data_IF_085819356282
#
_entry.id   IF_085819356282
#
_cell.length_a   1.000
_cell.length_b   1.000
_cell.length_c   1.000
_cell.angle_alpha   90.00
_cell.angle_beta   90.00
_cell.angle_gamma   90.00
#
_symmetry.space_group_name_H-M   'P 1'
#
loop_
_entity.id
_entity.type
_entity.pdbx_description
1 polymer ?
#
# COMPACT_ATOMS: atom_id res chain seq x y z
N UNK A 1 62.10 26.35 -15.91
CA UNK A 1 61.02 27.45 -16.90
C UNK A 1 60.36 26.30 -17.54
N UNK A 2 58.61 26.34 -16.76
CA UNK A 2 57.71 26.56 -17.78
C UNK A 2 56.47 26.48 -16.60
N UNK A 3 55.77 27.23 -16.88
CA UNK A 3 54.05 27.57 -16.52
C UNK A 3 53.14 26.58 -17.17
N UNK A 4 52.29 25.82 -16.39
CA UNK A 4 50.81 25.45 -16.68
C UNK A 4 49.54 25.40 -15.92
N UNK A 5 49.07 26.58 -15.42
CA UNK A 5 47.79 26.30 -14.65
C UNK A 5 46.69 25.33 -15.74
N UNK A 6 46.38 24.53 -15.04
CA UNK A 6 45.26 23.59 -15.44
C UNK A 6 43.98 23.80 -14.57
N UNK A 7 43.31 25.00 -14.95
CA UNK A 7 42.22 25.12 -14.15
C UNK A 7 40.74 23.95 -14.42
N UNK A 8 40.61 23.02 -13.46
CA UNK A 8 39.39 21.68 -13.96
C UNK A 8 38.40 22.13 -13.47
N UNK A 9 37.47 22.77 -13.99
CA UNK A 9 36.21 23.46 -14.55
C UNK A 9 35.22 22.23 -13.80
N UNK A 10 34.81 22.42 -12.12
CA UNK A 10 33.84 21.48 -11.65
C UNK A 10 32.81 21.31 -12.11
N UNK A 11 32.01 20.87 -13.57
CA UNK A 11 30.53 20.76 -13.35
C UNK A 11 30.05 20.07 -12.54
N UNK A 12 29.51 20.72 -11.91
CA UNK A 12 28.31 20.58 -10.57
C UNK A 12 26.79 20.20 -11.58
N UNK A 13 26.77 18.89 -11.99
CA UNK A 13 25.39 17.93 -12.38
C UNK A 13 24.65 17.77 -11.04
N UNK A 14 24.00 19.26 -10.84
CA UNK A 14 22.87 19.10 -9.42
C UNK A 14 21.83 17.76 -11.03
N UNK A 15 22.18 17.01 -10.67
CA UNK A 15 20.74 15.81 -10.80
C UNK A 15 19.58 16.36 -10.26
N UNK A 16 18.50 17.03 -11.11
CA UNK A 16 17.14 17.09 -10.29
C UNK A 16 16.90 15.79 -10.21
N UNK A 17 16.70 15.19 -8.69
CA UNK A 17 15.89 13.95 -8.07
C UNK A 17 14.65 14.85 -8.12
N UNK A 18 13.93 14.28 -9.34
CA UNK A 18 12.47 14.73 -9.33
C UNK A 18 11.93 13.61 -8.12
N UNK A 19 11.10 14.06 -7.13
CA UNK A 19 10.84 13.65 -6.33
C UNK A 19 9.45 12.36 -6.44
N UNK A 20 10.15 11.16 -6.01
CA UNK A 20 9.15 10.06 -6.31
C UNK A 20 8.06 10.27 -5.81
N UNK A 21 6.90 10.63 -6.81
CA UNK A 21 5.60 10.87 -5.97
C UNK A 21 5.19 9.42 -4.97
N UNK A 22 5.54 9.50 -3.97
CA UNK A 22 4.74 8.65 -2.69
C UNK A 22 3.24 8.97 -2.89
N UNK A 23 2.70 7.44 -3.48
CA UNK A 23 1.48 7.65 -3.89
C UNK A 23 0.69 7.85 -2.31
N UNK A 24 -0.30 8.48 -2.60
CA UNK A 24 -1.22 9.25 -1.20
C UNK A 24 -2.20 8.32 -0.49
N UNK A 25 -1.60 7.86 0.67
CA UNK A 25 -3.20 7.21 1.57
C UNK A 25 -4.81 7.56 1.17
N UNK A 26 -4.65 8.74 0.77
CA UNK A 26 -6.01 8.97 0.28
C UNK A 26 -6.62 8.21 -0.81
N UNK A 27 -5.92 7.48 -1.41
CA UNK A 27 -6.43 6.19 -2.41
C UNK A 27 -7.17 5.23 -1.45
N UNK A 28 -6.77 4.93 -0.60
CA UNK A 28 -7.95 3.69 0.28
C UNK A 28 -9.12 4.74 0.64
N UNK A 29 -9.49 5.76 0.75
CA UNK A 29 -10.34 6.21 0.95
C UNK A 29 -11.55 5.74 0.31
N UNK A 30 -12.53 5.25 0.82
CA UNK A 30 -13.74 4.74 0.30
C UNK A 30 -13.81 3.22 -0.33
N UNK A 31 -12.59 2.94 -0.04
CA UNK A 31 -12.47 1.32 -0.50
C UNK A 31 -12.70 0.30 0.35
N UNK A 32 -12.79 -0.86 -0.01
CA UNK A 32 -13.27 -1.95 0.56
C UNK A 32 -12.28 -2.99 1.40
N UNK A 33 -12.37 -3.13 2.56
CA UNK A 33 -11.04 -4.13 2.97
C UNK A 33 -12.15 -5.01 3.52
N UNK A 34 -11.27 -6.23 3.89
CA UNK A 34 -11.24 -6.88 5.33
C UNK A 34 -9.84 -7.27 5.91
N UNK A 35 -10.08 -7.74 7.28
CA UNK A 35 -8.73 -8.27 7.88
C UNK A 35 -8.66 -9.78 6.95
N UNK A 36 -7.32 -9.78 6.39
CA UNK A 36 -7.58 -11.60 6.29
C UNK A 36 -6.60 -12.15 7.08
N UNK A 37 -6.09 -11.92 8.15
CA UNK A 37 -5.35 -12.59 8.97
C UNK A 37 -6.84 -13.61 10.01
N UNK A 38 -7.93 -13.38 9.53
CA UNK A 38 -8.95 -13.20 10.77
C UNK A 38 -9.67 -14.28 9.40
N UNK A 39 -10.61 -15.19 10.26
CA UNK A 39 -11.10 -16.46 9.41
C UNK A 39 -12.14 -15.63 8.00
N UNK A 40 -12.03 -15.79 6.92
CA UNK A 40 -12.34 -15.07 5.99
C UNK A 40 -14.11 -15.55 6.45
N UNK A 41 -14.50 -16.39 6.72
CA UNK A 41 -16.03 -16.65 6.78
C UNK A 41 -16.85 -15.65 7.61
N UNK A 42 -16.06 -15.47 8.97
CA UNK A 42 -16.36 -14.15 9.94
C UNK A 42 -15.85 -13.42 9.40
N UNK A 43 -15.31 -13.06 8.59
CA UNK A 43 -14.25 -11.67 8.11
C UNK A 43 -15.85 -10.81 7.62
N UNK A 44 -15.65 -9.38 7.10
CA UNK A 44 -17.12 -8.87 6.77
C UNK A 44 -15.84 -7.67 5.87
N UNK A 45 -16.21 -7.33 4.44
CA UNK A 45 -15.56 -6.03 3.87
C UNK A 45 -16.60 -5.43 4.44
N UNK A 46 -15.20 -4.29 4.86
CA UNK A 46 -16.03 -3.31 5.38
C UNK A 46 -15.51 -1.77 4.54
N UNK A 47 -15.81 -0.64 4.39
CA UNK A 47 -15.72 0.87 3.49
C UNK A 47 -14.67 1.00 4.35
N UNK A 48 -13.23 1.70 3.39
CA UNK A 48 -12.29 2.09 4.49
C UNK A 48 -12.80 3.93 4.31
N UNK A 49 -13.54 4.16 5.53
CA UNK A 49 -13.80 5.26 5.96
C UNK A 49 -13.43 5.54 7.37
N UNK A 50 -13.65 6.83 8.08
CA UNK A 50 -13.63 7.08 9.06
C UNK A 50 -12.56 6.56 9.84
N UNK A 51 -13.40 6.43 10.69
CA UNK A 51 -12.06 5.36 12.28
C UNK A 51 -11.17 4.60 11.52
N UNK A 52 -11.33 3.97 10.62
CA UNK A 52 -10.27 2.92 9.81
C UNK A 52 -9.54 3.68 9.16
N UNK A 53 -10.34 4.05 8.56
CA UNK A 53 -8.99 5.05 7.49
C UNK A 53 -8.35 5.91 8.23
N UNK A 54 -8.90 6.24 9.58
CA UNK A 54 -7.45 7.68 10.17
C UNK A 54 -6.66 6.62 10.97
N UNK A 55 -6.72 5.73 11.13
CA UNK A 55 -5.91 4.25 11.80
C UNK A 55 -4.86 4.41 10.71
N UNK A 56 -5.48 3.85 9.60
CA UNK A 56 -4.60 3.61 8.58
C UNK A 56 -3.41 4.74 8.23
N UNK A 57 -3.54 5.98 8.41
CA UNK A 57 -3.17 7.38 8.21
C UNK A 57 -2.17 7.50 9.63
N UNK A 58 -2.00 6.84 10.40
CA UNK A 58 -1.42 6.73 11.84
C UNK A 58 -0.54 5.82 11.60
N UNK A 59 0.67 5.87 12.23
CA UNK A 59 1.86 5.24 12.47
C UNK A 59 1.74 3.58 12.83
N UNK A 60 0.63 3.17 13.25
CA UNK A 60 -0.17 2.06 13.84
C UNK A 60 0.37 0.93 12.72
N UNK A 61 -0.31 1.70 11.43
CA UNK A 61 -0.60 0.62 10.05
C UNK A 61 0.62 0.96 9.19
N UNK A 62 1.30 0.21 8.32
CA UNK A 62 2.02 0.61 7.27
C UNK A 62 1.35 0.09 6.25
N UNK A 63 0.85 0.76 4.83
CA UNK A 63 0.21 0.54 4.04
C UNK A 63 1.32 -0.17 2.63
N UNK A 64 1.06 -0.91 1.78
CA UNK A 64 1.81 -0.23 0.74
C UNK A 64 0.54 0.02 -0.47
N UNK A 65 0.88 0.87 -0.98
CA UNK A 65 -0.42 1.50 -2.05
C UNK A 65 0.24 0.74 -3.26
N UNK A 66 1.02 0.32 -3.73
CA UNK A 66 1.09 -0.32 -4.66
C UNK A 66 -0.12 -1.58 -5.14
N UNK A 67 -0.70 -1.59 -6.22
CA UNK A 67 -1.33 -2.83 -6.47
C UNK A 67 -0.66 -3.60 -6.68
N UNK A 68 -1.33 -5.17 -5.87
CA UNK A 68 -0.92 -6.79 -6.22
C UNK A 68 -1.69 -7.18 -6.49
N UNK A 69 -1.71 -8.55 -7.59
CA UNK A 69 -2.46 -8.87 -8.22
C UNK A 69 -2.61 -10.60 -7.51
N UNK A 70 -1.64 -10.72 -7.06
CA UNK A 70 -1.31 -12.46 -6.97
C UNK A 70 -2.40 -12.81 -5.39
N UNK A 71 -3.00 -12.24 -5.87
CA UNK A 71 -4.74 -12.38 -4.83
C UNK A 71 -5.06 -13.80 -4.66
N UNK A 72 -6.51 -14.54 -3.56
CA UNK A 72 -6.44 -15.49 -4.69
C UNK A 72 -7.90 -15.78 -5.63
N UNK A 73 -8.56 -14.51 -5.49
CA UNK A 73 -10.12 -13.98 -6.67
C UNK A 73 -8.87 -13.46 -7.77
N UNK A 74 -7.82 -13.32 -7.89
CA UNK A 74 -7.00 -11.93 -9.10
C UNK A 74 -7.41 -11.26 -8.98
N UNK A 75 -8.21 -10.72 -8.26
CA UNK A 75 -8.22 -9.22 -8.01
C UNK A 75 -7.70 -8.28 -7.22
N UNK A 76 -7.63 -7.08 -7.96
CA UNK A 76 -6.11 -6.31 -7.90
C UNK A 76 -6.55 -5.89 -5.69
N UNK A 77 -5.63 -5.92 -5.30
CA UNK A 77 -5.58 -5.36 -3.94
C UNK A 77 -4.72 -4.42 -3.15
N UNK A 78 -4.33 -3.31 -2.68
CA UNK A 78 -3.27 -2.77 -1.51
C UNK A 78 -3.85 -3.37 -0.19
N UNK A 79 -2.22 -3.39 0.67
CA UNK A 79 -2.29 -3.74 2.12
C UNK A 79 -2.44 -3.14 2.77
N UNK A 80 -2.57 -3.14 4.28
CA UNK A 80 -2.35 -2.37 5.18
C UNK A 80 -2.01 -3.81 6.37
N UNK A 81 -0.60 -3.72 6.45
CA UNK A 81 -0.49 -4.35 7.82
C UNK A 81 0.12 -3.18 9.47
N UNK A 82 -0.75 -3.96 10.22
CA UNK A 82 -0.99 -3.22 11.67
C UNK A 82 0.66 -3.62 12.37
N UNK A 83 1.80 -2.92 11.32
CA UNK A 83 2.93 -3.57 12.62
C UNK A 83 3.52 -4.84 12.56
N UNK A 84 4.78 -5.50 12.71
CA UNK A 84 4.67 -6.67 13.03
C UNK A 84 4.85 -7.78 13.52
N UNK A 85 3.96 -7.01 15.10
CA UNK A 85 3.03 -7.66 16.44
C UNK A 85 2.12 -7.38 16.35
N UNK A 86 1.11 -7.03 15.80
CA UNK A 86 -0.20 -6.49 16.28
C UNK A 86 -1.46 -7.23 15.32
N UNK A 87 -1.18 -8.10 14.42
CA UNK A 87 -1.94 -9.40 14.04
C UNK A 87 -3.25 -8.92 13.10
N UNK A 88 -3.52 -7.80 13.01
CA UNK A 88 -4.38 -7.36 11.45
C UNK A 88 -3.91 -6.66 10.49
N UNK A 89 -4.07 -7.30 9.43
CA UNK A 89 -4.00 -7.15 8.27
C UNK A 89 -4.88 -7.27 7.11
N UNK A 90 -4.72 -5.62 6.20
CA UNK A 90 -6.20 -5.14 5.57
C UNK A 90 -5.86 -5.76 4.32
N UNK A 91 -6.54 -6.44 3.26
CA UNK A 91 -6.45 -6.62 1.89
C UNK A 91 -7.51 -5.59 1.10
N UNK A 92 -7.34 -4.47 0.60
CA UNK A 92 -8.24 -3.26 0.57
C UNK A 92 -8.68 -3.32 -1.28
N UNK A 93 -9.49 -2.84 -1.38
CA UNK A 93 -10.22 -3.72 -2.86
C UNK A 93 -11.17 -1.96 -3.67
N UNK A 94 -10.65 -2.19 -4.81
CA UNK A 94 -11.13 -0.93 -5.32
C UNK A 94 -12.63 -1.05 -5.03
N UNK A 95 -13.76 -2.08 -5.05
CA UNK A 95 -14.76 -1.93 -4.65
C UNK A 95 -15.35 -3.18 -3.67
N UNK A 96 -16.88 -3.19 -3.45
CA UNK A 96 -17.49 -4.20 -2.54
C UNK A 96 -17.42 -5.36 -2.94
N UNK A 97 -17.52 -5.62 -4.33
CA UNK A 97 -17.74 -6.59 -4.88
C UNK A 97 -16.08 -7.67 -5.31
N UNK A 98 -14.98 -6.63 -5.52
CA UNK A 98 -13.97 -7.44 -5.68
C UNK A 98 -13.33 -7.88 -4.51
N UNK A 99 -13.77 -7.16 -2.87
CA UNK A 99 -13.56 -7.69 -1.63
C UNK A 99 -14.43 -9.08 -1.11
N UNK A 100 -15.74 -9.19 -1.83
CA UNK A 100 -16.47 -10.27 -1.20
C UNK A 100 -16.27 -11.37 -1.81
N UNK A 101 -15.56 -10.93 -3.40
CA UNK A 101 -15.41 -12.03 -4.16
C UNK A 101 -13.54 -12.37 -3.62
N UNK A 102 -12.67 -11.64 -3.39
CA UNK A 102 -11.87 -12.32 -2.64
C UNK A 102 -11.80 -13.15 -1.06
N UNK A 103 -12.88 -12.14 -0.26
CA UNK A 103 -12.87 -12.81 0.51
C UNK A 103 -13.95 -14.10 0.89
N UNK A 104 -14.84 -14.86 -0.07
CA UNK A 104 -15.35 -16.06 -0.23
C UNK A 104 -14.23 -16.86 -1.27
N UNK A 105 -13.84 -16.29 -1.84
CA UNK A 105 -12.46 -17.32 -2.41
C UNK A 105 -11.58 -18.04 -1.56
N UNK A 106 -11.05 -16.83 -0.63
CA UNK A 106 -9.99 -17.44 0.23
C UNK A 106 -10.84 -17.92 1.18
N UNK A 107 -12.17 -18.07 1.54
CA UNK A 107 -12.97 -19.08 2.56
C UNK A 107 -13.33 -20.59 1.58
N UNK A 108 -13.28 -20.83 0.40
CA UNK A 108 -13.31 -21.83 -0.26
C UNK A 108 -12.62 -22.61 -0.35
N UNK A 109 -11.02 -21.67 -0.10
CA UNK A 109 -9.73 -22.56 0.13
C UNK A 109 -9.50 -23.31 0.97
N UNK A 110 -10.18 -22.63 2.27
CA UNK A 110 -9.73 -22.94 3.59
C UNK A 110 -10.63 -24.37 3.77
#
# INVERSE_FOLDING_TARGET
>A
MLKSSLALAAFILLALSAPASAQDIGILQGKYGFNWRSNPDRAKCVKIDGKLFDEFKSAKYKCDLKEISNTASGEKARVCSQGENKGKEYMIFATFRSCEKERKTQASNG
#
